data_IF_890168976277
#
_entry.id   IF_890168976277
#
_cell.length_a   1.000
_cell.length_b   1.000
_cell.length_c   1.000
_cell.angle_alpha   90.00
_cell.angle_beta   90.00
_cell.angle_gamma   90.00
#
_symmetry.space_group_name_H-M   'P 1'
#
loop_
_entity.id
_entity.type
_entity.pdbx_description
1 polymer ?
#
# COMPACT_ATOMS: atom_id res chain seq x y z
N UNK A 1 26.97 -3.01 -71.27
CA UNK A 1 25.54 -3.55 -71.31
C UNK A 1 24.86 -3.05 -70.42
N UNK A 2 23.76 -2.30 -70.39
CA UNK A 2 22.98 -1.42 -69.94
C UNK A 2 21.54 -2.53 -69.59
N UNK A 3 21.16 -2.96 -68.28
CA UNK A 3 19.95 -3.43 -68.16
C UNK A 3 18.96 -2.50 -67.62
N UNK A 4 17.81 -2.59 -68.57
CA UNK A 4 16.80 -1.35 -68.54
C UNK A 4 16.22 -1.75 -67.13
N UNK A 5 16.03 -0.30 -66.76
CA UNK A 5 15.42 -0.34 -65.23
C UNK A 5 14.29 -0.50 -65.16
N UNK A 6 13.56 -0.91 -66.54
CA UNK A 6 12.16 -1.52 -66.17
C UNK A 6 11.79 -2.68 -66.18
N UNK A 7 13.26 -3.93 -65.73
CA UNK A 7 13.38 -5.19 -65.56
C UNK A 7 13.39 -5.65 -64.26
N UNK A 8 13.60 -4.39 -63.66
CA UNK A 8 13.76 -4.33 -61.80
C UNK A 8 12.89 -3.74 -61.42
N UNK A 9 11.79 -3.35 -62.06
CA UNK A 9 10.61 -2.73 -61.51
C UNK A 9 9.63 -3.82 -61.76
N UNK A 10 9.66 -4.88 -62.94
CA UNK A 10 8.60 -6.09 -63.09
C UNK A 10 9.43 -7.01 -62.47
N UNK A 11 10.64 -7.20 -61.69
CA UNK A 11 10.38 -8.26 -60.71
C UNK A 11 10.54 -7.79 -59.27
N UNK A 12 10.62 -6.35 -59.33
CA UNK A 12 9.61 -6.21 -57.73
C UNK A 12 8.46 -6.10 -57.42
N UNK A 13 7.57 -5.78 -58.71
CA UNK A 13 6.10 -5.95 -58.62
C UNK A 13 5.85 -7.41 -58.49
N UNK A 14 6.41 -8.85 -59.37
CA UNK A 14 6.52 -9.72 -59.23
C UNK A 14 6.14 -10.54 -57.71
N UNK A 15 7.52 -10.25 -56.89
CA UNK A 15 7.76 -10.67 -55.75
C UNK A 15 6.97 -9.69 -54.88
N UNK A 16 6.37 -8.41 -54.96
CA UNK A 16 5.18 -7.50 -53.75
C UNK A 16 3.77 -8.64 -54.46
N UNK A 17 3.58 -9.18 -55.19
CA UNK A 17 2.27 -9.40 -55.82
C UNK A 17 2.03 -11.25 -55.02
N UNK A 18 3.68 -11.50 -55.26
CA UNK A 18 3.39 -13.25 -54.67
C UNK A 18 3.68 -12.99 -52.97
N UNK A 19 4.31 -12.37 -52.52
CA UNK A 19 4.22 -11.86 -51.42
C UNK A 19 2.95 -11.44 -50.56
N UNK A 20 2.22 -10.26 -51.14
CA UNK A 20 0.33 -10.31 -50.97
C UNK A 20 0.11 -11.22 -51.15
N UNK A 21 -0.28 -12.27 -52.04
CA UNK A 21 -1.11 -13.86 -52.37
C UNK A 21 -0.74 -14.21 -50.96
N UNK A 22 0.78 -14.57 -50.52
CA UNK A 22 1.04 -15.52 -49.62
C UNK A 22 0.33 -14.86 -48.23
N UNK A 23 0.38 -13.85 -48.28
CA UNK A 23 -0.09 -13.07 -46.43
C UNK A 23 -1.54 -13.55 -46.52
N UNK A 24 -1.90 -12.70 -48.28
CA UNK A 24 -3.76 -13.07 -48.08
C UNK A 24 -4.02 -14.92 -47.55
N UNK A 25 -3.16 -15.43 -47.95
CA UNK A 25 -3.30 -16.90 -47.78
C UNK A 25 -3.37 -17.51 -46.65
N UNK A 26 -2.33 -16.71 -45.85
CA UNK A 26 -2.24 -17.16 -44.40
C UNK A 26 -3.32 -16.49 -43.32
N UNK A 27 -3.48 -15.09 -44.03
CA UNK A 27 -5.24 -14.85 -43.23
C UNK A 27 -5.89 -15.29 -43.05
N UNK A 28 -6.29 -15.77 -44.43
CA UNK A 28 -7.83 -16.30 -44.65
C UNK A 28 -8.05 -18.19 -43.86
N UNK A 29 -6.79 -18.90 -43.99
CA UNK A 29 -6.76 -20.03 -42.92
C UNK A 29 -6.87 -19.52 -41.54
N UNK A 30 -6.62 -18.48 -41.18
CA UNK A 30 -6.45 -18.31 -39.60
C UNK A 30 -7.60 -17.36 -39.14
N UNK A 31 -9.12 -17.22 -39.77
CA UNK A 31 -10.39 -17.24 -39.37
C UNK A 31 -11.10 -17.92 -38.90
N UNK A 32 -11.82 -18.09 -37.53
CA UNK A 32 -12.37 -18.68 -37.26
C UNK A 32 -13.64 -18.79 -38.19
N UNK A 33 -14.27 -20.23 -38.13
CA UNK A 33 -15.66 -19.98 -38.97
C UNK A 33 -17.10 -19.89 -37.74
N UNK A 34 -17.86 -18.70 -38.35
CA UNK A 34 -19.16 -18.87 -37.22
C UNK A 34 -20.27 -19.63 -38.32
N UNK A 35 -20.99 -20.18 -37.46
CA UNK A 35 -21.61 -20.96 -38.37
C UNK A 35 -23.26 -20.37 -38.51
N UNK A 36 -23.88 -20.47 -40.18
CA UNK A 36 -24.58 -19.87 -40.21
C UNK A 36 -25.61 -20.68 -40.32
N UNK A 37 -27.11 -20.11 -39.68
CA UNK A 37 -28.52 -20.41 -39.81
C UNK A 37 -29.21 -21.51 -40.20
N UNK A 38 -30.11 -22.18 -39.43
CA UNK A 38 -31.53 -22.18 -39.93
C UNK A 38 -32.58 -23.47 -39.35
N UNK A 39 -34.23 -23.09 -38.90
CA UNK A 39 -35.04 -22.13 -39.46
C UNK A 39 -36.07 -22.09 -38.56
N UNK A 40 -36.72 -20.46 -38.69
CA UNK A 40 -37.63 -20.02 -38.21
C UNK A 40 -39.18 -21.23 -37.92
N UNK A 41 -39.52 -21.32 -36.59
CA UNK A 41 -40.66 -21.94 -36.43
C UNK A 41 -41.33 -21.34 -34.98
N UNK A 42 -42.43 -20.56 -35.25
CA UNK A 42 -43.38 -20.07 -34.29
C UNK A 42 -44.18 -21.21 -33.21
N UNK A 43 -44.92 -21.40 -32.60
CA UNK A 43 -45.62 -21.50 -31.55
C UNK A 43 -45.38 -21.28 -30.14
N UNK A 44 -45.94 -20.45 -29.74
CA UNK A 44 -46.41 -20.07 -28.72
C UNK A 44 -47.61 -20.98 -27.94
N UNK A 45 -47.73 -21.42 -26.66
CA UNK A 45 -48.16 -21.38 -25.73
C UNK A 45 -47.66 -22.18 -24.25
N UNK A 46 -48.38 -21.24 -23.33
CA UNK A 46 -48.11 -21.52 -22.01
C UNK A 46 -47.89 -22.32 -21.17
N UNK A 47 -46.93 -22.41 -20.62
CA UNK A 47 -47.06 -23.24 -19.00
C UNK A 47 -45.72 -22.55 -17.83
N UNK A 48 -47.35 -21.64 -17.29
CA UNK A 48 -46.47 -21.30 -16.12
C UNK A 48 -46.07 -22.05 -14.68
N UNK A 49 -45.01 -21.45 -14.00
CA UNK A 49 -44.08 -21.96 -13.05
C UNK A 49 -43.61 -21.16 -12.08
N UNK A 50 -43.98 -20.55 -11.04
CA UNK A 50 -43.27 -19.73 -10.30
C UNK A 50 -42.12 -20.07 -9.77
N UNK A 51 -41.05 -19.05 -9.56
CA UNK A 51 -39.93 -19.10 -9.20
C UNK A 51 -39.69 -17.51 -8.89
N UNK A 52 -39.07 -17.43 -7.78
CA UNK A 52 -38.33 -15.97 -7.79
C UNK A 52 -37.14 -15.91 -8.60
N UNK A 53 -36.80 -14.86 -8.74
CA UNK A 53 -35.91 -14.17 -9.40
C UNK A 53 -34.83 -14.28 -8.30
N UNK A 54 -33.83 -15.75 -8.92
CA UNK A 54 -32.49 -15.92 -7.93
C UNK A 54 -31.89 -14.38 -8.56
N UNK A 55 -31.37 -13.70 -7.37
CA UNK A 55 -30.57 -12.95 -8.23
C UNK A 55 -29.28 -13.35 -7.61
N UNK A 56 -28.45 -13.67 -8.90
CA UNK A 56 -27.00 -14.45 -9.08
C UNK A 56 -26.61 -13.48 -8.30
N UNK A 57 -25.90 -13.87 -7.40
CA UNK A 57 -24.88 -12.63 -6.63
C UNK A 57 -23.51 -13.12 -7.19
N UNK A 58 -23.15 -11.88 -8.14
CA UNK A 58 -22.21 -12.51 -8.20
C UNK A 58 -20.87 -11.41 -7.63
N UNK A 59 -20.16 -12.32 -7.74
CA UNK A 59 -18.70 -12.13 -6.27
C UNK A 59 -17.73 -11.84 -7.94
N UNK A 60 -16.66 -10.69 -6.79
CA UNK A 60 -15.72 -11.00 -7.70
C UNK A 60 -14.40 -10.76 -6.75
N UNK A 61 -13.27 -11.70 -6.62
CA UNK A 61 -11.93 -11.20 -6.18
C UNK A 61 -10.97 -10.51 -6.93
N UNK A 62 -10.14 -9.94 -5.67
CA UNK A 62 -8.84 -9.07 -5.38
C UNK A 62 -7.97 -9.88 -4.81
N UNK A 63 -7.04 -9.71 -5.35
CA UNK A 63 -5.73 -9.85 -4.81
C UNK A 63 -4.45 -8.68 -4.45
N UNK A 64 -4.64 -8.78 -2.91
CA UNK A 64 -3.48 -7.56 -2.68
C UNK A 64 -2.43 -8.24 -2.02
N UNK A 65 -1.38 -7.74 -2.33
CA UNK A 65 0.39 -7.68 -1.85
C UNK A 65 0.63 -6.62 -1.64
N UNK A 66 0.60 -6.54 -0.02
CA UNK A 66 1.45 -5.17 1.35
C UNK A 66 3.03 -5.84 1.30
N UNK A 67 4.05 -5.16 0.10
CA UNK A 67 5.36 -5.60 0.56
C UNK A 67 6.13 -4.34 1.73
N UNK A 68 5.26 -4.37 2.93
CA UNK A 68 6.22 -3.94 3.83
C UNK A 68 7.42 -4.18 3.98
N UNK A 69 8.35 -3.22 4.94
CA UNK A 69 9.73 -3.32 5.06
C UNK A 69 10.34 -4.30 6.51
N UNK A 70 8.92 -4.68 6.78
CA UNK A 70 8.82 -5.79 8.13
C UNK A 70 8.32 -7.04 8.06
N UNK A 71 7.77 -7.66 6.75
CA UNK A 71 6.91 -8.32 6.53
C UNK A 71 6.12 -7.83 5.30
N UNK A 72 5.90 -9.14 4.51
CA UNK A 72 5.41 -8.73 3.16
C UNK A 72 3.45 -9.58 3.20
N UNK A 73 2.38 -8.92 3.40
CA UNK A 73 1.28 -9.40 3.60
C UNK A 73 0.74 -9.61 2.05
N UNK A 74 -0.35 -10.61 2.04
CA UNK A 74 -1.60 -10.94 1.18
C UNK A 74 -2.80 -10.92 1.76
N UNK A 75 -3.77 -9.96 0.95
CA UNK A 75 -4.79 -9.84 1.26
C UNK A 75 -5.70 -10.45 -0.33
N UNK A 76 -7.19 -11.57 0.23
CA UNK A 76 -7.54 -11.35 -1.03
C UNK A 76 -9.37 -11.44 -0.63
N UNK A 77 -9.48 -10.58 -0.97
CA UNK A 77 -10.85 -9.48 -0.94
C UNK A 77 -11.95 -10.07 -1.96
N UNK A 78 -12.74 -10.41 -1.27
CA UNK A 78 -14.24 -10.89 -1.88
C UNK A 78 -15.24 -10.08 -2.29
N UNK A 79 -15.93 -9.34 -2.87
CA UNK A 79 -16.76 -8.55 -2.69
C UNK A 79 -17.70 -9.04 -3.67
N UNK A 80 -19.27 -8.42 -3.51
CA UNK A 80 -20.67 -8.69 -3.94
C UNK A 80 -20.55 -7.48 -4.78
N UNK A 81 -20.72 -7.81 -5.86
CA UNK A 81 -21.42 -7.42 -7.04
C UNK A 81 -22.34 -7.03 -7.38
N UNK A 82 -23.26 -5.39 -7.48
CA UNK A 82 -24.38 -5.51 -7.19
C UNK A 82 -24.79 -4.40 -8.10
N UNK A 83 -25.71 -4.53 -9.57
CA UNK A 83 -26.09 -3.47 -10.39
C UNK A 83 -26.12 -2.25 -9.83
N UNK A 84 -25.30 -1.09 -10.81
CA UNK A 84 -25.51 -0.07 -10.22
C UNK A 84 -24.87 0.48 -8.54
N UNK A 85 -24.86 -0.62 -7.65
CA UNK A 85 -23.86 -0.27 -6.42
C UNK A 85 -22.55 -0.36 -6.04
N UNK A 86 -22.17 0.17 -5.43
CA UNK A 86 -20.87 -0.13 -4.99
C UNK A 86 -20.41 -1.53 -4.37
N UNK A 87 -19.12 -2.12 -5.11
CA UNK A 87 -18.94 -3.41 -4.13
C UNK A 87 -19.12 -3.25 -2.99
N UNK A 88 -19.26 -4.34 -2.78
CA UNK A 88 -19.66 -4.51 -1.27
C UNK A 88 -18.90 -6.06 -0.45
N UNK A 89 -18.02 -5.43 0.25
CA UNK A 89 -16.85 -6.46 1.03
C UNK A 89 -17.45 -7.81 1.28
N UNK A 90 -17.23 -8.90 1.20
CA UNK A 90 -18.04 -9.99 1.77
C UNK A 90 -17.29 -11.14 2.12
N UNK A 91 -15.60 -10.88 2.17
CA UNK A 91 -15.07 -11.14 2.86
C UNK A 91 -13.61 -11.58 2.83
N UNK A 92 -12.89 -11.41 3.13
CA UNK A 92 -11.18 -11.44 3.24
C UNK A 92 -10.16 -12.65 4.00
N UNK A 93 -9.08 -12.82 2.89
CA UNK A 93 -8.41 -13.85 3.24
C UNK A 93 -6.94 -13.19 3.62
N UNK A 94 -6.44 -12.97 4.93
CA UNK A 94 -5.04 -12.26 5.22
C UNK A 94 -4.24 -13.92 5.26
N UNK A 95 -2.85 -13.37 4.89
CA UNK A 95 -1.69 -13.87 5.47
C UNK A 95 -0.43 -13.08 5.33
N UNK A 96 0.53 -12.97 6.57
CA UNK A 96 1.70 -12.44 6.68
C UNK A 96 2.70 -13.27 6.96
N UNK A 97 4.05 -13.08 6.18
CA UNK A 97 5.60 -13.43 6.14
C UNK A 97 5.78 -12.43 6.74
N UNK A 98 7.59 -12.79 7.37
CA UNK A 98 8.34 -12.06 7.97
C UNK A 98 9.83 -13.31 8.18
N UNK A 99 10.89 -11.83 7.71
CA UNK A 99 10.87 -10.68 7.48
C UNK A 99 9.99 -10.44 6.05
N UNK A 100 10.32 -9.71 5.87
CA UNK A 100 9.55 -8.97 4.00
C UNK A 100 10.42 -9.42 2.82
N UNK A 101 9.97 -8.99 2.09
CA UNK A 101 10.47 -9.69 0.67
C UNK A 101 11.65 -8.83 0.68
N UNK A 102 11.70 -7.45 0.91
CA UNK A 102 12.40 -6.92 0.98
C UNK A 102 13.91 -7.23 1.49
N UNK A 103 14.07 -8.32 2.53
CA UNK A 103 15.15 -8.83 3.45
C UNK A 103 15.78 -10.14 2.46
N UNK A 104 14.80 -10.37 1.38
CA UNK A 104 15.48 -11.27 0.30
C UNK A 104 15.55 -10.98 -1.02
N UNK A 105 16.08 -9.14 -0.85
CA UNK A 105 16.62 -8.70 -2.15
C UNK A 105 16.89 -9.36 -3.22
N UNK A 106 18.32 -9.83 -1.88
CA UNK A 106 20.03 -10.25 -2.55
C UNK A 106 19.49 -11.86 -2.93
N UNK A 107 18.96 -12.25 -2.40
CA UNK A 107 18.41 -14.05 -2.38
C UNK A 107 16.85 -13.90 -3.02
N UNK A 108 17.00 -14.51 -4.57
CA UNK A 108 16.26 -14.19 -5.32
C UNK A 108 14.94 -15.53 -5.19
N UNK A 109 16.01 -16.99 -4.77
CA UNK A 109 14.92 -18.27 -4.62
C UNK A 109 14.53 -17.80 -3.57
N UNK A 110 14.93 -17.32 -1.71
CA UNK A 110 14.32 -17.33 -0.90
C UNK A 110 12.83 -16.29 -1.11
N UNK A 111 13.11 -15.23 -1.65
CA UNK A 111 12.18 -13.79 -2.22
C UNK A 111 11.01 -14.57 -2.77
N UNK A 112 11.46 -15.99 -4.15
CA UNK A 112 10.26 -16.56 -4.74
C UNK A 112 9.94 -17.35 -3.50
N UNK A 113 10.21 -18.25 -2.92
CA UNK A 113 9.49 -18.85 -1.32
C UNK A 113 8.48 -18.21 -0.65
N UNK A 114 9.16 -16.95 -0.10
CA UNK A 114 8.07 -16.51 0.04
C UNK A 114 6.74 -15.79 -0.57
N UNK A 115 6.99 -15.42 -1.92
CA UNK A 115 5.98 -15.22 -2.53
C UNK A 115 4.84 -16.53 -2.86
N UNK A 116 5.74 -17.49 -3.31
CA UNK A 116 4.57 -18.87 -3.44
C UNK A 116 3.65 -18.86 -2.19
N UNK A 117 4.38 -18.87 -1.49
CA UNK A 117 3.25 -19.62 0.11
C UNK A 117 2.32 -18.38 -0.13
N UNK A 118 2.46 -16.89 0.13
CA UNK A 118 1.36 -16.08 -0.10
C UNK A 118 0.20 -16.16 -1.36
N UNK A 119 1.06 -16.76 -2.94
CA UNK A 119 0.03 -16.93 -3.57
C UNK A 119 -0.47 -18.28 -3.19
N UNK A 120 -0.32 -18.91 -2.68
CA UNK A 120 -1.24 -20.15 -2.55
C UNK A 120 -2.11 -20.15 -1.99
N UNK A 121 -2.21 -19.12 -0.59
CA UNK A 121 -3.50 -18.48 -0.12
C UNK A 121 -4.35 -17.98 -1.08
N UNK A 122 -3.93 -17.11 -2.22
CA UNK A 122 -5.09 -17.09 -3.30
C UNK A 122 -5.24 -17.91 -3.99
N UNK A 123 -4.67 -19.09 -4.20
CA UNK A 123 -4.93 -20.11 -5.12
C UNK A 123 -5.92 -20.71 -4.08
N UNK A 124 -5.82 -20.98 -2.70
CA UNK A 124 -6.70 -22.02 -2.07
C UNK A 124 -8.11 -21.06 -1.67
N UNK A 125 -7.44 -19.74 -1.81
CA UNK A 125 -9.28 -18.88 -1.78
C UNK A 125 -10.04 -18.73 -3.13
N UNK A 126 -9.53 -18.70 -4.38
CA UNK A 126 -10.13 -18.55 -5.19
C UNK A 126 -10.52 -19.24 -6.33
N UNK A 127 -12.09 -19.33 -6.65
CA UNK A 127 -12.29 -20.61 -7.40
C UNK A 127 -11.72 -20.78 -8.83
N UNK A 128 -11.11 -21.52 -9.72
CA UNK A 128 -10.16 -21.73 -10.85
C UNK A 128 -10.84 -20.83 -11.86
N UNK A 129 -12.16 -20.55 -12.08
CA UNK A 129 -12.56 -19.91 -13.25
C UNK A 129 -13.04 -18.43 -12.51
N UNK A 130 -12.44 -17.82 -12.11
CA UNK A 130 -12.39 -16.34 -11.54
C UNK A 130 -10.87 -16.05 -11.52
N UNK A 131 -10.21 -16.86 -12.02
CA UNK A 131 -8.57 -16.57 -11.50
C UNK A 131 -8.46 -14.99 -13.07
N UNK A 132 -8.74 -15.54 -14.07
CA UNK A 132 -8.42 -14.80 -14.65
C UNK A 132 -9.03 -13.33 -14.97
N UNK A 133 -10.05 -13.18 -14.61
CA UNK A 133 -11.25 -11.91 -13.95
C UNK A 133 -10.41 -11.66 -12.19
N UNK A 134 -9.67 -11.73 -11.59
CA UNK A 134 -9.13 -11.62 -10.16
C UNK A 134 -7.76 -10.91 -10.52
N UNK A 135 -8.03 -9.26 -10.30
CA UNK A 135 -7.05 -8.51 -10.52
C UNK A 135 -6.30 -8.72 -9.21
N UNK A 136 -4.28 -8.73 -9.66
CA UNK A 136 -3.14 -9.14 -8.21
C UNK A 136 -2.43 -7.87 -8.77
N UNK A 137 -2.46 -7.27 -7.43
CA UNK A 137 -1.98 -5.69 -7.18
C UNK A 137 -0.41 -6.21 -6.10
N UNK A 138 0.42 -5.81 -6.56
CA UNK A 138 1.51 -6.25 -5.67
C UNK A 138 1.95 -4.71 -5.40
N UNK A 139 1.98 -4.21 -4.18
CA UNK A 139 2.43 -2.30 -3.90
C UNK A 139 3.44 -2.96 -2.52
N UNK A 140 4.65 -2.18 -3.25
CA UNK A 140 5.81 -2.36 -1.76
C UNK A 140 5.47 -1.03 -0.88
N UNK A 141 5.47 -0.59 -0.02
CA UNK A 141 6.00 0.25 0.50
C UNK A 141 7.44 1.25 0.19
N UNK A 142 8.09 1.74 1.56
CA UNK A 142 9.29 2.31 1.70
C UNK A 142 10.44 1.43 0.97
N UNK A 143 10.01 0.03 2.22
CA UNK A 143 11.27 -0.77 1.61
C UNK A 143 11.90 -1.16 0.42
N UNK A 144 10.88 -1.49 -0.35
CA UNK A 144 11.09 -1.93 -1.87
C UNK A 144 11.95 -0.94 -2.63
N UNK A 145 11.56 0.44 -2.40
CA UNK A 145 11.74 1.22 -3.17
C UNK A 145 13.23 2.13 -2.98
N UNK A 146 13.47 1.54 -1.55
CA UNK A 146 14.95 1.87 -1.25
C UNK A 146 16.13 0.71 -1.67
N UNK A 147 15.27 -0.11 -2.48
CA UNK A 147 16.88 -0.74 -3.19
C UNK A 147 17.59 -0.17 -4.10
N UNK A 148 18.68 -0.45 -3.79
CA UNK A 148 19.98 0.29 -4.62
C UNK A 148 19.73 0.36 -6.22
N UNK A 149 20.11 1.34 -7.02
CA UNK A 149 20.19 1.44 -8.18
C UNK A 149 19.45 2.24 -8.99
N UNK A 150 20.12 2.15 -10.31
CA UNK A 150 19.17 3.27 -11.25
C UNK A 150 17.36 2.96 -11.50
N UNK A 151 17.42 1.80 -11.37
CA UNK A 151 16.39 1.04 -11.42
C UNK A 151 15.10 1.18 -10.97
N UNK A 152 15.27 1.31 -9.32
CA UNK A 152 14.00 2.02 -8.54
C UNK A 152 13.46 3.16 -8.98
N UNK A 153 14.59 4.34 -9.31
CA UNK A 153 14.50 5.68 -9.67
C UNK A 153 13.29 5.71 -10.96
N UNK A 154 13.57 4.98 -11.70
CA UNK A 154 12.94 5.00 -12.85
C UNK A 154 11.67 4.35 -12.83
N UNK A 155 11.11 3.35 -12.28
CA UNK A 155 10.06 3.04 -12.20
C UNK A 155 9.33 3.79 -11.48
N UNK A 156 9.87 4.51 -10.21
CA UNK A 156 9.08 5.54 -9.92
C UNK A 156 8.60 7.15 -10.20
N UNK A 157 9.50 7.45 -11.11
CA UNK A 157 9.36 8.67 -11.78
C UNK A 157 8.34 9.06 -12.94
N UNK A 158 7.52 7.36 -13.23
CA UNK A 158 6.53 7.34 -13.73
C UNK A 158 5.13 6.96 -13.43
N UNK A 159 4.76 7.22 -11.88
CA UNK A 159 3.49 6.58 -11.15
C UNK A 159 3.31 7.55 -10.00
N UNK A 160 4.70 9.00 -10.12
CA UNK A 160 4.20 10.08 -9.05
C UNK A 160 2.75 10.93 -9.26
N UNK A 161 1.41 10.99 -8.96
CA UNK A 161 0.61 11.59 -8.62
C UNK A 161 1.11 12.65 -7.57
N UNK A 162 0.94 13.64 -8.03
CA UNK A 162 1.36 15.31 -7.19
C UNK A 162 1.09 14.85 -5.50
N UNK A 163 0.48 14.21 -5.19
CA UNK A 163 -0.57 13.67 -3.95
C UNK A 163 0.38 13.07 -2.99
N UNK A 164 0.66 11.82 -3.54
CA UNK A 164 1.50 11.19 -3.36
C UNK A 164 3.11 10.74 -2.85
N UNK A 165 3.83 11.84 -4.13
CA UNK A 165 5.37 12.05 -3.98
C UNK A 165 5.78 12.83 -2.81
N UNK A 166 4.72 13.69 -1.94
CA UNK A 166 5.30 15.03 -1.16
C UNK A 166 5.29 13.98 0.30
N UNK A 167 4.76 12.89 0.52
CA UNK A 167 4.79 12.52 2.04
C UNK A 167 5.71 11.36 1.98
N UNK A 168 6.47 10.85 1.02
CA UNK A 168 7.29 9.43 1.10
C UNK A 168 8.40 10.33 2.36
N UNK A 169 8.88 9.05 2.87
CA UNK A 169 9.73 9.19 4.18
C UNK A 169 8.42 9.85 5.11
N UNK A 170 7.54 9.93 5.27
CA UNK A 170 7.18 10.40 6.66
C UNK A 170 6.10 9.52 6.65
N UNK A 171 6.53 7.86 7.05
CA UNK A 171 6.08 6.79 7.51
C UNK A 171 6.49 7.11 9.18
N UNK A 172 5.62 6.27 9.73
CA UNK A 172 6.52 6.75 11.84
C UNK A 172 8.05 6.40 11.65
N UNK A 173 8.65 4.88 11.21
CA UNK A 173 9.49 4.42 11.36
C UNK A 173 10.68 5.52 10.74
N UNK A 174 9.99 5.69 9.21
CA UNK A 174 11.41 6.72 8.20
C UNK A 174 12.07 7.91 9.17
N UNK A 175 10.41 8.52 9.94
CA UNK A 175 10.66 9.80 10.56
C UNK A 175 11.34 9.52 11.75
N UNK A 176 11.06 8.10 12.51
CA UNK A 176 12.15 8.06 13.75
C UNK A 176 13.46 7.56 13.84
N UNK A 177 13.81 7.52 12.10
CA UNK A 177 14.98 7.44 11.48
C UNK A 177 15.84 8.57 11.31
N UNK A 178 15.21 9.58 10.73
CA UNK A 178 15.56 10.90 10.56
C UNK A 178 15.46 11.84 11.86
N UNK A 179 14.58 11.61 12.71
CA UNK A 179 14.61 12.54 14.40
C UNK A 179 15.91 12.07 14.92
N UNK A 180 15.97 10.44 15.03
CA UNK A 180 17.59 10.06 15.68
C UNK A 180 18.40 10.53 15.29
N UNK A 181 18.69 11.06 13.53
CA UNK A 181 19.57 11.94 13.03
C UNK A 181 20.04 10.72 11.77
N UNK A 182 19.30 9.06 11.69
CA UNK A 182 20.04 8.70 10.36
C UNK A 182 19.32 9.26 9.30
N UNK A 183 19.96 8.41 8.38
CA UNK A 183 20.16 8.91 6.90
C UNK A 183 19.61 7.47 6.02
N UNK A 184 18.25 7.63 5.94
CA UNK A 184 17.66 6.01 4.96
C UNK A 184 18.81 5.95 3.36
N UNK A 185 18.90 4.58 3.49
CA UNK A 185 19.79 3.86 2.07
C UNK A 185 20.98 4.22 2.27
N UNK A 186 21.33 4.70 3.10
CA UNK A 186 23.20 4.44 3.52
C UNK A 186 23.20 3.69 4.54
N UNK A 187 24.42 2.91 4.18
CA UNK A 187 24.74 1.90 5.07
C UNK A 187 26.10 2.33 5.86
N UNK A 188 26.03 3.16 6.79
CA UNK A 188 26.59 3.58 7.17
C UNK A 188 28.03 2.12 8.02
N UNK A 189 29.25 2.79 7.51
CA UNK A 189 30.50 1.37 7.91
C UNK A 189 30.03 1.62 9.79
N UNK A 190 29.70 0.33 10.34
CA UNK A 190 29.91 0.04 11.44
C UNK A 190 28.92 0.46 12.62
N UNK A 191 28.69 -0.01 13.74
CA UNK A 191 27.27 0.05 14.69
C UNK A 191 27.37 1.40 14.88
N UNK A 192 26.47 2.16 14.42
CA UNK A 192 26.22 3.67 14.24
C UNK A 192 25.69 3.85 15.68
N UNK A 193 25.91 4.48 16.41
CA UNK A 193 25.49 5.29 17.76
C UNK A 193 24.79 6.51 17.19
N UNK A 194 22.88 6.79 17.32
CA UNK A 194 22.12 7.63 17.05
C UNK A 194 21.73 8.24 18.31
N UNK A 195 22.21 9.24 18.88
CA UNK A 195 21.85 10.22 20.03
C UNK A 195 20.34 10.94 19.66
N UNK A 196 19.51 10.95 20.82
CA UNK A 196 18.22 11.79 20.27
C UNK A 196 17.82 12.10 21.68
N UNK A 197 17.27 13.61 21.63
CA UNK A 197 16.62 14.12 22.94
C UNK A 197 14.94 13.33 23.01
N UNK A 198 14.82 12.43 21.81
CA UNK A 198 13.21 11.91 21.88
C UNK A 198 13.63 11.03 22.89
N UNK A 199 14.48 10.38 23.13
CA UNK A 199 14.37 9.26 24.42
C UNK A 199 15.11 9.49 25.44
N UNK A 200 14.65 8.68 26.65
CA UNK A 200 15.22 8.64 27.94
C UNK A 200 16.97 9.37 28.14
N UNK A 201 16.99 9.63 29.24
CA UNK A 201 18.55 10.56 28.88
C UNK A 201 19.57 9.60 28.76
N UNK A 202 19.34 8.70 29.88
CA UNK A 202 19.90 7.13 30.35
C UNK A 202 19.35 5.88 29.49
N UNK A 203 18.68 5.98 28.52
CA UNK A 203 18.84 5.00 27.61
C UNK A 203 19.69 4.66 26.45
N UNK A 204 20.31 3.55 26.59
CA UNK A 204 21.07 2.77 25.49
C UNK A 204 20.60 1.29 25.22
N UNK A 205 19.59 1.25 23.59
CA UNK A 205 19.15 0.04 23.37
C UNK A 205 19.77 0.02 22.19
N UNK A 206 19.49 -1.09 21.12
CA UNK A 206 19.74 -1.46 19.80
C UNK A 206 18.27 -1.28 19.34
N UNK A 207 18.35 -0.98 18.12
CA UNK A 207 17.29 -0.63 17.01
C UNK A 207 17.35 -1.28 15.35
N UNK A 208 16.73 -1.73 14.61
CA UNK A 208 16.96 -2.85 13.56
C UNK A 208 15.64 -1.55 13.05
N UNK A 209 16.60 -1.25 11.71
CA UNK A 209 14.98 -0.45 10.79
C UNK A 209 16.01 -0.45 9.22
N UNK A 210 15.51 -0.82 8.54
CA UNK A 210 15.51 -1.33 7.21
C UNK A 210 17.01 -2.12 6.65
N UNK A 211 16.91 -3.36 7.71
CA UNK A 211 18.07 -4.27 7.81
C UNK A 211 19.64 -3.96 8.58
N UNK A 212 19.53 -2.27 9.02
CA UNK A 212 20.33 -1.98 9.76
C UNK A 212 20.26 -1.59 10.74
N UNK A 213 21.25 -2.32 11.83
CA UNK A 213 21.23 -2.63 13.42
C UNK A 213 21.82 -0.71 13.66
N UNK A 214 20.86 -0.28 14.83
CA UNK A 214 21.51 1.69 14.85
C UNK A 214 21.48 1.28 16.64
N UNK A 215 22.58 1.36 17.07
CA UNK A 215 22.73 1.88 18.44
C UNK A 215 22.19 3.01 18.93
N UNK A 216 20.60 3.16 19.71
CA UNK A 216 19.76 4.20 20.12
C UNK A 216 20.35 4.68 21.74
N UNK A 217 20.90 6.20 21.73
CA UNK A 217 20.72 6.46 22.84
C UNK A 217 19.85 7.96 23.24
N UNK A 218 19.41 8.01 24.38
CA UNK A 218 19.45 9.81 25.42
C UNK A 218 20.12 10.54 24.36
N UNK A 219 19.69 11.95 24.49
CA UNK A 219 20.55 12.73 24.48
C UNK A 219 20.60 13.51 26.25
N UNK A 220 21.96 13.69 26.78
CA UNK A 220 22.27 13.89 28.13
C UNK A 220 21.46 15.21 28.68
N UNK A 221 21.06 15.15 29.94
CA UNK A 221 20.04 16.18 30.58
C UNK A 221 20.60 17.23 30.67
N UNK A 222 20.05 18.58 30.22
CA UNK A 222 20.14 20.05 30.90
C UNK A 222 19.68 20.85 29.59
N UNK A 223 18.37 19.87 29.05
CA UNK A 223 17.58 20.70 28.30
C UNK A 223 16.17 19.98 28.46
N UNK A 224 14.76 21.07 28.31
CA UNK A 224 13.37 19.98 28.58
C UNK A 224 13.17 19.05 27.13
N UNK A 225 12.63 17.51 27.42
CA UNK A 225 13.27 16.31 26.35
C UNK A 225 11.89 16.54 25.51
N UNK A 226 10.52 17.47 26.03
CA UNK A 226 9.69 17.39 25.05
C UNK A 226 9.98 18.64 23.93
N UNK A 227 10.50 19.39 24.48
CA UNK A 227 10.48 20.92 24.20
C UNK A 227 12.42 20.54 22.63
N UNK A 228 12.79 20.00 23.08
CA UNK A 228 13.82 19.40 22.19
C UNK A 228 13.65 18.22 21.40
N UNK A 229 12.84 17.49 21.83
CA UNK A 229 12.18 16.30 20.19
C UNK A 229 11.30 17.05 19.34
N UNK A 230 10.13 17.80 20.40
CA UNK A 230 9.61 19.35 19.23
C UNK A 230 10.28 19.78 18.42
N UNK A 231 11.21 20.29 18.37
CA UNK A 231 12.01 20.73 17.59
C UNK A 231 12.16 20.64 16.45
N UNK A 232 13.10 18.93 17.19
CA UNK A 232 13.47 18.00 15.79
C UNK A 232 12.92 17.75 15.13
N UNK A 233 11.20 17.30 15.77
CA UNK A 233 10.45 16.64 14.86
C UNK A 233 9.93 17.88 13.70
N UNK A 234 9.50 18.83 14.26
CA UNK A 234 9.06 19.92 13.60
C UNK A 234 10.36 20.49 12.66
N UNK A 235 11.59 20.27 12.83
CA UNK A 235 12.97 20.44 11.51
C UNK A 235 12.63 19.58 10.50
N UNK A 236 12.28 18.16 10.84
CA UNK A 236 11.83 17.17 10.00
C UNK A 236 10.76 17.23 9.00
N UNK A 237 9.82 18.16 9.66
CA UNK A 237 8.60 17.84 8.80
C UNK A 237 8.23 19.48 7.70
N UNK A 238 9.27 20.23 8.27
CA UNK A 238 9.07 21.64 8.14
C UNK A 238 9.16 21.52 6.43
N UNK A 239 8.39 22.49 5.84
CA UNK A 239 7.86 22.14 4.14
C UNK A 239 7.47 21.11 3.46
N UNK A 240 7.98 19.74 4.08
CA UNK A 240 7.61 18.76 3.81
C UNK A 240 6.06 18.30 3.57
N UNK A 241 5.23 19.05 4.29
CA UNK A 241 3.24 18.71 4.26
C UNK A 241 2.86 19.50 3.55
N UNK A 242 1.78 19.72 3.26
CA UNK A 242 0.81 20.29 2.37
C UNK A 242 -0.57 20.71 3.39
N UNK A 243 -0.89 21.63 4.22
CA UNK A 243 -2.28 21.56 4.68
C UNK A 243 -3.24 21.19 3.60
N UNK A 244 -4.11 20.43 4.51
CA UNK A 244 -5.29 20.24 3.98
C UNK A 244 -6.95 21.04 3.97
N UNK A 245 -7.54 21.36 3.01
CA UNK A 245 -8.28 22.71 3.12
C UNK A 245 -9.72 21.81 3.83
N UNK A 246 -10.48 22.74 5.15
CA UNK A 246 -11.85 22.51 5.38
C UNK A 246 -11.76 21.11 6.00
N UNK A 247 -10.26 20.37 6.74
CA UNK A 247 -10.37 19.78 7.81
C UNK A 247 -10.90 19.68 9.05
N UNK A 248 -11.48 21.05 9.37
CA UNK A 248 -12.41 21.16 10.64
C UNK A 248 -13.83 20.91 10.33
N UNK A 249 -14.59 20.18 8.91
CA UNK A 249 -15.55 20.09 8.53
C UNK A 249 -15.81 18.66 8.42
N UNK A 250 -14.56 18.15 8.19
CA UNK A 250 -14.71 16.62 7.41
C UNK A 250 -14.87 15.87 8.71
N UNK A 251 -15.51 14.21 8.51
CA UNK A 251 -15.05 13.21 9.61
C UNK A 251 -13.67 12.40 9.01
N UNK A 252 -12.85 12.28 10.24
CA UNK A 252 -11.73 11.77 9.97
C UNK A 252 -11.46 10.13 10.50
N UNK A 253 -10.93 9.30 10.23
CA UNK A 253 -10.73 7.63 11.04
C UNK A 253 -9.00 7.88 10.64
N UNK A 254 -8.58 7.31 11.81
CA UNK A 254 -6.97 6.87 11.43
C UNK A 254 -6.63 5.58 11.94
N UNK A 255 -5.96 5.33 11.70
CA UNK A 255 -5.33 3.84 11.81
C UNK A 255 -3.62 3.47 11.89
N UNK A 256 -3.34 2.39 12.38
CA UNK A 256 -2.31 1.51 12.51
C UNK A 256 -1.46 2.94 13.15
N UNK A 257 -0.20 3.53 13.29
CA UNK A 257 0.27 3.88 14.36
C UNK A 257 -0.32 5.25 15.36
N UNK A 258 -1.65 5.67 14.49
CA UNK A 258 -2.09 6.63 15.10
C UNK A 258 -2.98 5.67 16.46
N UNK A 259 -3.43 4.73 16.31
CA UNK A 259 -4.46 3.57 16.79
C UNK A 259 -3.26 2.92 17.94
N UNK A 260 -2.42 2.58 17.64
CA UNK A 260 -0.99 1.53 18.47
C UNK A 260 -0.29 2.63 19.54
N UNK A 261 -0.54 4.03 19.23
CA UNK A 261 -0.20 5.34 19.99
C UNK A 261 -1.30 5.56 21.19
N UNK A 262 -2.70 5.83 20.69
CA UNK A 262 -3.60 5.75 21.73
C UNK A 262 -3.92 4.59 22.32
N UNK A 263 -3.97 3.54 22.10
CA UNK A 263 -3.77 2.15 22.69
C UNK A 263 -2.60 2.63 23.82
N UNK A 264 -1.54 2.96 23.46
CA UNK A 264 0.11 3.08 24.52
C UNK A 264 -0.34 3.97 25.64
N UNK A 265 -1.25 4.68 25.14
CA UNK A 265 -1.63 6.23 26.43
C UNK A 265 -2.97 6.08 26.89
N UNK A 266 -3.58 5.05 26.70
CA UNK A 266 -4.66 4.36 27.47
C UNK A 266 -6.01 5.06 27.22
N UNK A 267 -6.15 5.60 25.58
CA UNK A 267 -7.23 7.01 25.15
C UNK A 267 -8.06 6.31 24.76
N UNK A 268 -8.14 4.79 24.12
CA UNK A 268 -8.95 3.69 23.35
C UNK A 268 -8.85 2.76 24.28
N UNK A 269 -9.53 1.23 24.21
CA UNK A 269 -9.66 -0.13 24.52
C UNK A 269 -8.83 -0.31 23.33
N UNK A 270 -8.09 -1.59 23.28
CA UNK A 270 -7.67 -2.26 22.68
C UNK A 270 -8.06 -3.01 21.12
N UNK A 271 -9.52 -3.55 21.83
CA UNK A 271 -10.31 -4.33 20.99
C UNK A 271 -11.23 -3.49 20.51
N UNK A 272 -11.91 -2.29 21.03
CA UNK A 272 -13.36 -1.96 20.24
C UNK A 272 -12.66 -0.10 19.39
N UNK A 273 -11.32 0.09 19.56
CA UNK A 273 -10.86 1.25 19.36
C UNK A 273 -11.91 2.29 20.03
N UNK A 274 -11.83 3.76 19.76
CA UNK A 274 -13.03 4.75 20.43
C UNK A 274 -12.18 6.02 19.65
N UNK A 275 -12.66 7.09 19.93
CA UNK A 275 -12.70 8.43 19.13
C UNK A 275 -11.46 9.15 20.48
N UNK A 276 -10.45 9.76 19.69
CA UNK A 276 -9.21 10.95 20.45
C UNK A 276 -9.66 11.88 19.59
N UNK A 277 -9.30 13.32 20.15
CA UNK A 277 -8.66 14.56 19.78
C UNK A 277 -7.16 14.60 19.59
N UNK A 278 -7.13 15.44 18.98
CA UNK A 278 -5.74 16.16 18.31
C UNK A 278 -4.94 16.35 19.83
N UNK A 279 -5.56 17.06 20.69
CA UNK A 279 -5.22 17.61 21.41
C UNK A 279 -4.43 16.27 22.85
N UNK A 280 -5.43 15.79 22.65
CA UNK A 280 -5.31 13.96 23.74
C UNK A 280 -3.42 13.43 22.95
N UNK A 281 -3.24 13.71 21.61
CA UNK A 281 -1.49 13.29 21.33
C UNK A 281 -1.18 14.38 22.02
N UNK A 282 -1.24 15.55 21.53
CA UNK A 282 -0.15 16.80 22.14
C UNK A 282 0.22 16.44 23.77
N UNK A 283 -0.63 16.43 24.35
CA UNK A 283 -0.44 16.00 26.26
C UNK A 283 -0.20 14.59 26.55
N UNK A 284 -0.54 14.05 25.51
CA UNK A 284 0.38 12.70 25.67
C UNK A 284 1.93 12.59 25.67
N UNK A 285 2.25 13.16 24.38
CA UNK A 285 3.68 13.35 23.97
C UNK A 285 4.34 14.53 25.24
N UNK A 286 3.58 15.18 25.93
CA UNK A 286 3.84 15.86 27.28
C UNK A 286 4.33 15.76 28.37
N UNK A 287 3.57 14.76 28.41
CA UNK A 287 3.19 13.53 29.40
C UNK A 287 4.32 12.43 29.63
N UNK A 288 4.10 11.61 28.30
CA UNK A 288 5.14 10.99 27.93
C UNK A 288 6.67 11.65 28.16
N UNK A 289 7.30 12.32 27.53
CA UNK A 289 8.58 13.07 27.45
C UNK A 289 8.70 13.19 28.68
N UNK A 290 8.13 14.22 29.73
CA UNK A 290 8.19 14.93 30.75
C UNK A 290 8.63 13.24 31.95
N UNK A 291 8.02 12.39 31.85
CA UNK A 291 8.35 11.17 32.96
C UNK A 291 9.19 10.09 32.35
N UNK A 292 9.83 10.21 31.60
CA UNK A 292 10.78 9.23 30.64
C UNK A 292 11.76 8.70 31.71
N UNK A 293 12.00 7.50 32.23
CA UNK A 293 12.80 7.27 32.90
C UNK A 293 13.79 5.99 32.67
N UNK A 294 15.01 5.04 32.21
CA UNK A 294 15.25 4.08 31.66
C UNK A 294 14.85 2.67 32.07
N UNK A 295 14.39 2.79 32.99
CA UNK A 295 14.15 1.41 34.16
C UNK A 295 12.29 1.37 34.26
N UNK A 296 11.36 2.06 33.95
CA UNK A 296 9.55 2.68 33.97
C UNK A 296 9.20 2.36 33.12
N UNK A 297 9.63 1.72 31.71
CA UNK A 297 8.81 1.28 30.48
C UNK A 297 8.25 -0.11 30.17
N UNK A 298 6.80 -0.26 30.85
CA UNK A 298 6.53 -1.36 29.99
C UNK A 298 6.37 -1.40 28.49
N UNK A 299 6.58 0.18 28.18
CA UNK A 299 5.75 0.46 26.36
C UNK A 299 7.66 0.84 25.85
N UNK A 300 7.14 0.98 24.68
CA UNK A 300 8.36 1.22 23.56
C UNK A 300 9.42 2.86 23.97
N UNK A 301 10.55 2.38 23.70
CA UNK A 301 11.00 3.67 23.97
C UNK A 301 10.97 4.44 23.37
N UNK A 302 10.53 4.66 22.24
CA UNK A 302 10.57 5.63 21.12
C UNK A 302 8.88 6.26 21.46
N UNK A 303 8.39 5.81 22.33
CA UNK A 303 6.68 6.24 22.66
C UNK A 303 6.61 8.04 22.63
N UNK A 304 7.70 9.19 23.46
CA UNK A 304 8.22 10.32 23.13
C UNK A 304 8.12 10.90 21.50
N UNK A 305 9.06 9.94 21.15
CA UNK A 305 9.67 10.66 19.50
C UNK A 305 8.07 9.87 18.67
N UNK A 306 7.10 9.25 18.62
CA UNK A 306 6.30 8.62 18.20
C UNK A 306 4.91 9.63 18.45
N UNK A 307 4.47 9.80 19.64
CA UNK A 307 3.69 11.10 19.89
C UNK A 307 4.01 12.47 19.74
N UNK A 308 5.48 12.77 19.20
CA UNK A 308 5.54 14.32 18.98
C UNK A 308 5.70 14.26 17.65
N UNK A 309 5.98 12.98 16.87
CA UNK A 309 5.96 13.84 15.81
C UNK A 309 3.93 13.15 14.87
N UNK A 310 3.47 12.74 15.59
CA UNK A 310 1.93 12.35 15.30
C UNK A 310 1.29 13.79 15.47
N UNK A 311 1.34 14.18 17.15
CA UNK A 311 1.30 15.23 17.11
C UNK A 311 1.71 16.81 15.93
N UNK A 312 2.92 16.86 15.95
CA UNK A 312 2.82 17.79 14.86
C UNK A 312 2.55 17.60 13.22
N UNK A 313 2.52 16.35 12.97
CA UNK A 313 2.22 15.91 11.40
C UNK A 313 0.71 16.32 11.28
N UNK A 314 -0.26 16.16 12.49
CA UNK A 314 -1.40 16.03 12.31
C UNK A 314 -1.44 18.39 12.61
N UNK A 315 -1.19 18.84 13.21
CA UNK A 315 -0.71 20.43 12.94
C UNK A 315 -0.50 20.94 11.65
N UNK A 316 0.70 20.06 11.48
CA UNK A 316 1.16 20.89 9.81
C UNK A 316 0.03 19.99 8.81
N UNK A 317 -0.90 19.28 9.03
CA UNK A 317 -1.80 18.69 8.01
C UNK A 317 -3.06 20.23 7.96
N UNK A 318 -3.07 20.79 9.41
CA UNK A 318 -3.98 21.60 9.65
C UNK A 318 -5.67 21.19 10.78
N UNK A 319 -4.85 20.09 10.98
CA UNK A 319 -6.09 19.54 12.10
C UNK A 319 -6.01 20.94 13.68
N UNK A 320 -7.26 21.38 14.15
CA UNK A 320 -7.00 21.84 14.88
C UNK A 320 -7.08 21.05 16.49
N UNK A 321 -6.73 21.52 17.52
CA UNK A 321 -6.69 20.37 18.65
C UNK A 321 -7.84 20.13 19.07
N UNK A 322 -9.09 20.54 19.14
CA UNK A 322 -9.88 19.77 19.13
C UNK A 322 -10.82 18.80 18.77
N UNK A 323 -10.06 18.80 17.29
CA UNK A 323 -10.58 17.62 16.17
C UNK A 323 -10.46 16.28 16.60
N UNK A 324 -11.63 15.74 16.97
CA UNK A 324 -11.82 14.39 16.95
C UNK A 324 -11.42 13.16 15.63
N UNK A 325 -11.00 12.24 16.08
CA UNK A 325 -10.35 11.08 15.06
C UNK A 325 -11.02 9.78 15.49
N UNK A 326 -11.70 9.26 14.55
CA UNK A 326 -12.38 7.76 14.97
C UNK A 326 -11.08 6.90 14.60
N UNK A 327 -10.82 5.87 15.48
CA UNK A 327 -9.91 4.84 15.79
C UNK A 327 -10.23 4.01 15.87
N UNK A 328 -10.42 2.81 14.99
CA UNK A 328 -10.63 1.63 14.95
C UNK A 328 -10.13 0.43 13.98
N UNK A 329 -9.99 -0.04 14.05
CA UNK A 329 -8.86 -1.01 13.55
C UNK A 329 -10.61 -2.38 12.26
N UNK A 330 -11.43 -1.89 12.95
CA UNK A 330 -12.51 -2.63 12.04
C UNK A 330 -13.68 -1.51 11.35
N UNK A 331 -14.10 -1.61 10.20
CA UNK A 331 -15.46 -0.71 10.20
C UNK A 331 -16.22 -1.48 9.70
N UNK A 332 -17.40 -2.12 10.02
CA UNK A 332 -18.30 -3.13 10.10
C UNK A 332 -17.74 -4.45 9.85
N UNK A 333 -17.20 -4.67 10.49
CA UNK A 333 -15.92 -6.40 10.69
C UNK A 333 -14.70 -6.36 9.34
N UNK A 334 -15.32 -5.34 8.79
CA UNK A 334 -13.70 -5.45 7.70
C UNK A 334 -12.47 -4.20 8.46
N UNK A 335 -11.19 -5.10 8.31
CA UNK A 335 -10.08 -4.11 8.11
C UNK A 335 -9.53 -3.34 7.47
N UNK A 336 -9.58 -2.50 8.18
CA UNK A 336 -9.26 -0.70 7.61
C UNK A 336 -7.78 -0.79 7.39
N UNK A 337 -7.49 -1.34 6.00
CA UNK A 337 -6.32 -1.47 5.37
C UNK A 337 -6.37 -0.36 3.90
N UNK A 338 -5.36 -0.06 3.52
CA UNK A 338 -4.82 0.72 2.51
C UNK A 338 -4.94 -0.22 1.11
N UNK A 339 -4.66 -1.55 1.36
CA UNK A 339 -4.66 -2.78 0.70
C UNK A 339 -6.25 -2.60 0.48
N UNK A 340 -7.35 -3.26 1.16
CA UNK A 340 -8.62 -2.40 0.64
C UNK A 340 -9.05 -1.56 -0.31
N UNK A 341 -8.72 -0.22 0.08
CA UNK A 341 -8.71 0.62 -0.92
C UNK A 341 -8.49 0.72 -2.42
N UNK A 342 -7.50 0.15 -2.42
CA UNK A 342 -6.72 -0.30 -3.42
C UNK A 342 -6.70 -0.82 -4.51
N UNK A 343 -7.76 -2.12 -3.59
CA UNK A 343 -8.24 -3.23 -4.35
C UNK A 343 -9.82 -2.64 -4.68
N UNK A 344 -10.59 -1.83 -3.88
CA UNK A 344 -11.79 -1.18 -4.38
C UNK A 344 -11.74 -0.77 -5.42
N UNK A 345 -10.55 0.41 -5.43
CA UNK A 345 -10.26 1.47 -6.83
C UNK A 345 -9.92 0.33 -7.89
N UNK A 346 -9.06 -0.79 -7.80
CA UNK A 346 -8.65 -1.43 -8.83
C UNK A 346 -10.05 -1.77 -9.67
N UNK A 347 -10.88 -2.78 -9.00
CA UNK A 347 -11.89 -3.34 -9.42
C UNK A 347 -12.53 -2.15 -9.99
N UNK A 348 -13.27 -1.21 -9.24
CA UNK A 348 -14.06 -0.15 -9.88
C UNK A 348 -13.47 0.48 -11.51
N UNK A 349 -12.09 0.42 -11.64
CA UNK A 349 -11.37 0.95 -12.59
C UNK A 349 -11.40 0.05 -13.45
N UNK A 350 -11.67 -1.04 -13.19
CA UNK A 350 -11.35 -2.37 -14.19
C UNK A 350 -12.75 -2.51 -14.85
N UNK A 351 -13.85 -2.47 -13.77
CA UNK A 351 -15.08 -2.03 -14.77
C UNK A 351 -15.27 -1.13 -15.70
N UNK A 352 -14.99 -0.20 -15.21
CA UNK A 352 -15.29 1.20 -15.77
C UNK A 352 -13.92 1.37 -17.06
N UNK A 353 -12.92 0.37 -17.59
CA UNK A 353 -11.90 1.08 -18.14
C UNK A 353 -11.22 -0.26 -18.90
N UNK A 354 -11.24 -1.37 -18.24
CA UNK A 354 -10.89 -2.95 -18.30
C UNK A 354 -9.52 -2.86 -17.97
N UNK A 355 -8.62 -2.23 -17.12
CA UNK A 355 -7.32 -1.90 -16.81
C UNK A 355 -7.61 -1.32 -15.00
N UNK A 356 -7.01 -2.00 -13.80
CA UNK A 356 -5.80 -1.20 -13.71
C UNK A 356 -4.48 -0.91 -13.87
#
# INVERSE_FOLDING_TARGET
MRFPKLAFLFMFVGCLVVYLTYVKRHYDDSKPQLPDQLPLHRMDIHKQSTSAQVVSESFQYGIMFDAGSTGTRIHVFKFQIEPNEAPKLAHETFRAIKPGLSAYADDSEKSKEGLLELLKVARDTIPETLWSSSPLILRATAGLRLLPGEKATILLDKVREPLVANYLGLGLMSSRLAVLGGIEGQPLAGPQELVSPCLAPDYSGQWEHAEVLYTVKGQKAGEPIYETCLTKVEKMIYKRVRKIEGVKDMDFYAFSYYYDRAVDLGLIDESTGGTVRVSDYIEGAKKVCNNMSAGGIKESPFLCLDLTYISVLLQELDFPPDKELKLARQINNVETSWALGATFYCIESFHKHGTC
#
